data_IF_986327702207
#
_entry.id   IF_986327702207
#
_cell.length_a   1.000
_cell.length_b   1.000
_cell.length_c   1.000
_cell.angle_alpha   90.00
_cell.angle_beta   90.00
_cell.angle_gamma   90.00
#
_symmetry.space_group_name_H-M   'P 1'
#
loop_
_entity.id
_entity.type
_entity.pdbx_description
1 polymer ?
#
# COMPACT_ATOMS: atom_id res chain seq x y z
N UNK A 1 70.08 46.86 -30.29
CA UNK A 1 69.48 48.20 -30.39
C UNK A 1 67.71 47.80 -30.96
N UNK A 2 66.41 47.64 -30.29
CA UNK A 2 65.22 48.47 -30.67
C UNK A 2 64.38 47.40 -29.28
N UNK A 3 63.85 48.12 -28.35
CA UNK A 3 62.71 47.75 -27.62
C UNK A 3 61.62 47.79 -27.98
N UNK A 4 61.19 46.40 -28.46
CA UNK A 4 59.78 46.46 -28.45
C UNK A 4 58.70 45.72 -27.52
N UNK A 5 58.19 47.05 -26.74
CA UNK A 5 57.04 46.81 -25.63
C UNK A 5 55.94 46.04 -26.06
N UNK A 6 55.83 44.53 -25.41
CA UNK A 6 54.21 44.04 -25.85
C UNK A 6 53.72 43.94 -25.08
N UNK A 7 52.20 44.95 -25.33
CA UNK A 7 51.01 44.85 -24.37
C UNK A 7 50.59 43.55 -24.31
N UNK A 8 50.25 43.28 -22.90
CA UNK A 8 49.77 41.82 -22.60
C UNK A 8 48.19 42.01 -21.87
N UNK A 9 47.39 41.68 -23.06
CA UNK A 9 46.04 42.23 -23.30
C UNK A 9 45.42 40.26 -22.01
N UNK A 10 45.20 40.76 -20.58
CA UNK A 10 44.58 40.24 -19.81
C UNK A 10 43.31 40.40 -20.41
N UNK A 11 42.25 39.28 -21.00
CA UNK A 11 40.87 39.04 -21.57
C UNK A 11 40.45 38.40 -19.90
N UNK A 12 40.08 39.15 -18.71
CA UNK A 12 39.62 38.73 -18.14
C UNK A 12 38.22 37.93 -18.62
N UNK A 13 37.89 37.11 -18.86
CA UNK A 13 36.63 36.22 -19.02
C UNK A 13 35.91 36.03 -17.15
N UNK A 14 34.99 37.31 -17.47
CA UNK A 14 33.48 36.72 -16.21
C UNK A 14 32.49 35.65 -16.93
N UNK A 15 33.27 34.51 -16.06
CA UNK A 15 32.02 33.32 -16.49
C UNK A 15 30.57 34.01 -15.20
N UNK A 16 29.63 34.64 -16.05
CA UNK A 16 28.51 34.49 -15.65
C UNK A 16 27.96 33.23 -15.32
N UNK A 17 28.02 32.71 -14.52
CA UNK A 17 27.38 31.66 -14.33
C UNK A 17 25.90 32.19 -14.21
N UNK A 18 24.81 31.31 -15.23
CA UNK A 18 23.62 31.95 -15.03
C UNK A 18 23.07 30.86 -13.93
N UNK A 19 22.63 31.07 -13.11
CA UNK A 19 21.65 29.95 -12.02
C UNK A 19 20.11 29.91 -12.62
N UNK A 20 20.39 28.89 -13.88
CA UNK A 20 18.84 28.64 -14.30
C UNK A 20 18.38 27.80 -13.00
N UNK A 21 17.18 28.45 -12.16
CA UNK A 21 16.09 27.67 -12.06
C UNK A 21 15.33 27.11 -12.93
N UNK A 22 15.99 25.51 -12.55
CA UNK A 22 15.29 24.64 -13.10
C UNK A 22 13.77 24.56 -12.10
N UNK A 23 12.58 25.35 -13.26
CA UNK A 23 11.39 25.10 -12.37
C UNK A 23 11.62 23.67 -13.19
N UNK A 24 10.89 22.53 -11.97
CA UNK A 24 10.78 21.08 -12.16
C UNK A 24 9.17 21.20 -13.13
N UNK A 25 9.14 20.30 -13.85
CA UNK A 25 7.51 20.33 -14.17
C UNK A 25 6.66 19.66 -13.52
N UNK A 26 5.52 20.22 -13.39
CA UNK A 26 4.77 19.77 -12.42
C UNK A 26 4.35 18.50 -12.55
N UNK A 27 4.90 17.58 -11.61
CA UNK A 27 4.25 16.36 -11.64
C UNK A 27 3.20 16.30 -11.33
N UNK A 28 2.63 15.36 -12.81
CA UNK A 28 1.27 14.71 -12.79
C UNK A 28 1.27 14.14 -11.22
N UNK A 29 -0.33 14.09 -11.42
CA UNK A 29 -1.12 13.62 -9.83
C UNK A 29 -0.61 12.26 -9.78
N UNK A 30 0.22 11.71 -8.56
CA UNK A 30 0.40 10.71 -8.09
C UNK A 30 -1.30 9.43 -8.23
N UNK A 31 -1.43 8.99 -9.07
CA UNK A 31 -2.74 8.12 -8.81
C UNK A 31 -2.73 7.40 -8.03
N UNK A 32 -3.53 7.87 -7.02
CA UNK A 32 -3.63 6.95 -5.95
C UNK A 32 -4.17 5.73 -5.79
N UNK A 33 -3.88 4.61 -5.55
CA UNK A 33 -4.36 3.20 -5.71
C UNK A 33 -4.25 2.18 -4.79
N UNK A 34 -5.28 2.02 -4.93
CA UNK A 34 -4.91 0.40 -3.32
C UNK A 34 -4.37 -0.26 -3.59
N UNK A 35 -3.16 -0.18 -3.54
CA UNK A 35 -2.04 -1.49 -4.03
C UNK A 35 -2.39 -2.95 -3.19
N UNK A 36 -2.57 -3.05 -2.17
CA UNK A 36 -3.24 -3.82 -1.19
C UNK A 36 -4.54 -3.70 0.00
N UNK A 37 -5.18 -4.25 -0.14
CA UNK A 37 -6.77 -4.44 0.52
C UNK A 37 -6.86 -5.67 1.17
N UNK A 38 -7.51 -5.95 2.42
CA UNK A 38 -7.89 -6.80 2.92
C UNK A 38 -9.30 -6.63 3.72
N UNK A 39 -10.32 -7.11 3.30
CA UNK A 39 -11.72 -6.98 4.48
C UNK A 39 -11.97 -7.91 4.98
N UNK A 40 -11.96 -8.67 6.09
CA UNK A 40 -12.89 -9.67 6.57
C UNK A 40 -13.82 -9.27 7.46
N UNK A 41 -15.35 -10.16 7.15
CA UNK A 41 -16.77 -9.90 7.92
C UNK A 41 -16.79 -10.76 9.05
N UNK A 42 -18.03 -10.44 9.47
CA UNK A 42 -18.45 -11.32 11.13
C UNK A 42 -19.02 -12.70 10.10
N UNK A 43 -18.99 -13.75 10.57
CA UNK A 43 -19.59 -14.68 10.94
C UNK A 43 -20.29 -15.06 12.25
N UNK A 44 -21.14 -16.52 12.25
CA UNK A 44 -21.43 -16.86 13.09
C UNK A 44 -20.63 -17.52 14.26
N UNK A 45 -19.34 -17.17 14.57
CA UNK A 45 -18.35 -17.63 15.07
C UNK A 45 -16.85 -16.57 15.49
N UNK A 46 -16.05 -16.81 15.82
CA UNK A 46 -14.85 -16.37 16.33
C UNK A 46 -13.99 -15.61 14.67
N UNK A 47 -14.53 -15.33 13.97
CA UNK A 47 -13.88 -15.02 12.60
C UNK A 47 -13.54 -13.53 12.81
N UNK A 48 -12.31 -13.13 12.37
CA UNK A 48 -11.47 -12.10 12.27
C UNK A 48 -12.53 -11.10 11.56
N UNK A 49 -12.70 -10.04 12.02
CA UNK A 49 -13.05 -8.76 11.30
C UNK A 49 -12.36 -7.47 11.29
N UNK A 50 -11.91 -6.91 10.45
CA UNK A 50 -11.11 -5.91 10.24
C UNK A 50 -10.90 -5.22 8.71
N UNK A 51 -10.90 -4.22 8.13
CA UNK A 51 -10.53 -3.41 6.62
C UNK A 51 -9.36 -2.77 6.96
N UNK A 52 -8.36 -3.31 5.73
CA UNK A 52 -6.97 -3.07 5.46
C UNK A 52 -7.34 -2.29 4.13
N UNK A 53 -6.33 -1.14 4.14
CA UNK A 53 -6.37 -0.54 3.02
C UNK A 53 -4.56 0.09 2.64
N UNK A 54 -3.63 -0.44 2.04
CA UNK A 54 -2.33 -0.14 2.14
C UNK A 54 -2.13 0.54 0.46
N UNK A 55 -1.83 2.13 0.60
CA UNK A 55 -2.12 2.57 -0.84
C UNK A 55 -0.54 2.78 -1.41
N UNK A 56 -0.86 2.69 -2.62
CA UNK A 56 0.78 2.53 -3.50
C UNK A 56 1.64 4.31 -3.14
N UNK A 57 1.11 4.85 -2.46
CA UNK A 57 2.02 5.99 -1.74
C UNK A 57 2.93 5.15 -0.35
N UNK A 58 2.55 4.09 -0.08
CA UNK A 58 2.77 3.89 1.65
C UNK A 58 2.12 3.99 2.61
N UNK A 59 1.04 5.05 2.64
CA UNK A 59 0.14 5.26 3.37
C UNK A 59 -1.25 3.82 3.38
N UNK A 60 -0.85 3.68 5.03
CA UNK A 60 -1.75 2.26 4.91
C UNK A 60 -2.84 3.12 6.37
N UNK A 61 -3.98 2.20 6.34
CA UNK A 61 -4.77 1.75 7.48
C UNK A 61 -5.49 1.02 7.19
N UNK A 62 -5.98 0.82 8.73
CA UNK A 62 -6.20 -0.66 9.05
C UNK A 62 -7.71 -0.51 10.20
N UNK A 63 -8.47 -0.84 10.03
CA UNK A 63 -9.42 -0.62 11.10
C UNK A 63 -9.76 -2.26 11.62
N UNK A 64 -9.62 -2.28 12.98
CA UNK A 64 -9.64 -3.44 13.81
C UNK A 64 -10.60 -3.48 14.51
N UNK A 65 -11.09 -4.52 14.18
CA UNK A 65 -12.59 -5.20 14.89
C UNK A 65 -12.31 -6.25 15.93
N UNK A 66 -13.36 -7.28 16.27
CA UNK A 66 -13.18 -8.49 17.07
C UNK A 66 -12.52 -9.57 16.75
N UNK A 67 -11.99 -10.42 17.48
CA UNK A 67 -10.92 -11.49 17.27
C UNK A 67 -10.05 -11.79 15.84
N UNK A 68 -9.20 -10.47 16.07
CA UNK A 68 -7.87 -10.46 15.00
C UNK A 68 -6.52 -11.14 15.44
N UNK A 69 -6.44 -11.32 16.93
CA UNK A 69 -5.49 -11.30 17.51
C UNK A 69 -4.59 -12.56 16.78
N UNK A 70 -5.54 -13.84 16.58
CA UNK A 70 -5.11 -14.92 15.99
C UNK A 70 -4.54 -14.61 14.20
N UNK A 71 -5.14 -13.75 13.78
CA UNK A 71 -4.94 -13.37 12.35
C UNK A 71 -3.51 -12.17 12.19
N UNK A 72 -3.20 -11.80 13.35
CA UNK A 72 -2.52 -10.91 12.96
C UNK A 72 -1.04 -11.35 14.00
N UNK A 73 -0.98 -12.54 14.43
CA UNK A 73 -0.34 -13.30 15.44
C UNK A 73 0.18 -11.94 16.75
N UNK A 74 -0.68 -10.75 16.79
CA UNK A 74 -0.38 -9.97 17.79
C UNK A 74 -2.01 -8.89 18.29
N UNK A 75 -1.63 -9.26 19.30
CA UNK A 75 -3.02 -7.97 20.46
C UNK A 75 -2.87 -6.26 19.25
N UNK A 76 -4.37 -5.85 18.58
CA UNK A 76 -4.41 -4.55 18.07
C UNK A 76 -5.36 -4.27 18.98
N UNK A 77 -5.34 -2.83 19.86
CA UNK A 77 -6.87 -2.30 19.80
C UNK A 77 -7.82 -2.27 19.21
N UNK A 78 -9.25 -2.34 19.38
CA UNK A 78 -10.18 -2.22 18.08
C UNK A 78 -10.30 -0.74 18.08
N UNK A 79 -10.06 -0.75 16.92
CA UNK A 79 -10.44 0.73 16.33
C UNK A 79 -9.70 1.22 14.59
N UNK A 80 -9.24 2.30 14.54
CA UNK A 80 -8.18 2.48 13.51
C UNK A 80 -7.13 2.90 13.99
N UNK A 81 -6.40 2.12 13.06
CA UNK A 81 -4.73 2.63 13.04
C UNK A 81 -4.37 2.97 11.63
N UNK A 82 -3.56 3.94 11.49
CA UNK A 82 -2.59 4.51 10.48
C UNK A 82 -0.93 4.36 10.75
N UNK A 83 0.11 3.56 9.41
CA UNK A 83 1.18 3.18 9.63
C UNK A 83 1.58 4.32 7.76
N UNK A 84 2.82 4.55 8.16
CA UNK A 84 3.73 4.63 7.07
C UNK A 84 4.38 3.15 6.48
N UNK A 85 3.79 2.58 5.36
CA UNK A 85 4.59 1.06 5.15
C UNK A 85 5.69 1.72 4.19
N UNK A 86 6.64 0.43 4.03
CA UNK A 86 7.66 0.25 3.19
C UNK A 86 6.50 -1.08 1.67
N UNK A 87 6.11 0.35 0.73
CA UNK A 87 5.58 -0.72 -0.39
C UNK A 87 6.05 -1.46 -1.20
N UNK A 88 7.75 -1.97 -0.71
CA UNK A 88 8.63 -2.64 -1.39
C UNK A 88 8.11 -3.82 -0.39
N UNK A 89 7.90 -4.24 0.87
CA UNK A 89 7.53 -5.42 1.53
C UNK A 89 6.17 -5.89 1.38
N UNK A 90 5.09 -4.64 1.02
CA UNK A 90 4.33 -5.23 0.34
C UNK A 90 3.89 -5.93 -1.16
N UNK A 91 5.06 -5.39 -1.74
CA UNK A 91 5.00 -6.09 -3.08
C UNK A 91 5.03 -7.19 -3.39
N UNK A 92 5.85 -8.02 -2.02
CA UNK A 92 5.97 -9.30 -2.30
C UNK A 92 4.02 -10.15 -2.09
N UNK A 93 3.24 -9.83 -1.72
CA UNK A 93 1.77 -9.89 -1.71
C UNK A 93 1.73 -9.32 -3.41
N UNK A 94 1.33 -8.84 -3.42
CA UNK A 94 1.04 -8.53 -5.12
C UNK A 94 1.94 -9.08 -5.96
N UNK A 95 3.13 -9.40 -6.15
CA UNK A 95 3.78 -10.43 -7.20
C UNK A 95 3.20 -11.78 -6.90
N UNK A 96 3.04 -12.27 -5.81
CA UNK A 96 2.31 -13.48 -5.67
C UNK A 96 0.96 -13.62 -5.82
N UNK A 97 0.25 -12.64 -5.77
CA UNK A 97 -1.40 -12.54 -6.14
C UNK A 97 -1.37 -12.80 -7.47
N UNK A 98 -0.13 -11.64 -8.38
CA UNK A 98 -0.15 -11.29 -9.79
C UNK A 98 0.50 -13.05 -10.41
N UNK A 99 1.19 -14.11 -9.54
CA UNK A 99 2.12 -15.38 -10.39
C UNK A 99 0.51 -16.14 -10.11
N UNK A 100 -0.31 -16.41 -9.56
CA UNK A 100 -1.70 -16.99 -9.52
C UNK A 100 -2.84 -16.89 -10.40
N UNK A 101 -2.42 -15.44 -11.34
CA UNK A 101 -3.40 -15.04 -12.00
C UNK A 101 -4.77 -14.25 -11.66
N UNK A 102 -4.19 -13.52 -10.27
CA UNK A 102 -5.45 -12.99 -9.97
C UNK A 102 -6.28 -11.98 -10.24
N UNK A 103 -5.66 -10.97 -11.09
CA UNK A 103 -5.96 -10.48 -12.78
C UNK A 103 -7.83 -11.06 -13.39
N UNK A 104 -6.98 -12.02 -13.67
CA UNK A 104 -8.15 -12.85 -14.37
C UNK A 104 -9.55 -13.15 -13.52
N UNK A 105 -9.31 -13.33 -12.25
CA UNK A 105 -10.17 -14.08 -11.15
C UNK A 105 -11.91 -13.16 -11.38
N UNK A 106 -12.70 -13.71 -11.43
CA UNK A 106 -13.63 -12.59 -11.02
C UNK A 106 -14.05 -11.76 -10.12
N UNK A 107 -14.44 -10.94 -9.91
CA UNK A 107 -15.18 -9.69 -9.43
C UNK A 107 -15.79 -10.46 -7.64
N UNK A 108 -16.56 -11.32 -7.98
CA UNK A 108 -17.29 -11.65 -7.08
C UNK A 108 -17.92 -13.21 -7.61
N UNK A 109 -17.45 -13.96 -5.74
CA UNK A 109 -17.95 -15.62 -5.88
C UNK A 109 -18.99 -15.46 -4.57
N UNK A 110 -19.83 -16.06 -4.65
CA UNK A 110 -21.16 -15.76 -3.77
C UNK A 110 -22.37 -16.62 -4.37
N UNK A 111 -22.92 -16.76 -3.21
CA UNK A 111 -24.58 -17.48 -3.37
C UNK A 111 -24.92 -16.86 -2.49
N UNK A 112 -26.35 -15.72 -2.78
CA UNK A 112 -27.37 -15.51 -1.69
C UNK A 112 -27.84 -16.31 -0.75
N UNK A 113 -27.87 -17.65 -0.99
CA UNK A 113 -28.57 -18.69 -0.17
C UNK A 113 -27.85 -19.06 0.90
N UNK A 114 -26.61 -18.57 1.02
CA UNK A 114 -25.48 -18.98 1.94
C UNK A 114 -25.29 -17.54 2.92
N UNK A 115 -25.77 -17.11 3.42
CA UNK A 115 -25.46 -15.97 4.65
C UNK A 115 -24.96 -16.07 5.82
N UNK A 116 -24.46 -17.04 6.24
CA UNK A 116 -23.67 -17.49 7.49
C UNK A 116 -22.39 -17.30 7.22
N UNK A 117 -21.52 -17.18 6.20
CA UNK A 117 -20.13 -17.33 5.98
C UNK A 117 -19.66 -15.91 5.72
N UNK A 118 -18.06 -15.84 6.58
CA UNK A 118 -17.58 -14.91 6.34
C UNK A 118 -17.45 -14.36 5.18
N UNK A 119 -17.10 -13.30 4.52
CA UNK A 119 -17.24 -12.60 3.50
C UNK A 119 -15.07 -12.56 3.76
N UNK A 120 -14.37 -12.67 2.31
CA UNK A 120 -13.23 -12.10 2.47
C UNK A 120 -13.24 -10.77 0.76
N UNK A 121 -12.81 -9.66 1.21
CA UNK A 121 -13.13 -8.61 0.28
C UNK A 121 -11.54 -8.36 0.11
N UNK A 122 -10.36 -8.94 -1.14
CA UNK A 122 -9.02 -8.34 -1.55
C UNK A 122 -9.21 -7.51 -2.38
N UNK A 123 -8.20 -6.89 -1.96
CA UNK A 123 -7.96 -5.59 -3.53
C UNK A 123 -6.32 -5.92 -3.39
N UNK A 124 -6.16 -6.06 -4.50
CA UNK A 124 -4.56 -6.11 -5.54
C UNK A 124 -4.56 -4.75 -6.35
N UNK A 125 -3.48 -4.15 -6.49
CA UNK A 125 -3.67 -3.10 -7.65
C UNK A 125 -4.81 -2.84 -8.23
N UNK A 126 -5.51 -2.41 -7.47
CA UNK A 126 -7.28 -1.77 -7.73
C UNK A 126 -7.77 -2.75 -8.28
N UNK A 127 -7.52 -3.86 -8.06
CA UNK A 127 -8.67 -5.20 -8.77
C UNK A 127 -9.28 -5.63 -7.55
N UNK A 128 -10.21 -5.75 -7.32
CA UNK A 128 -11.20 -6.22 -5.81
C UNK A 128 -12.04 -7.70 -6.74
N UNK A 129 -11.66 -8.74 -5.52
CA UNK A 129 -12.34 -9.80 -5.55
C UNK A 129 -13.08 -9.83 -4.09
N UNK A 130 -15.02 -9.86 -4.21
CA UNK A 130 -15.24 -10.28 -3.25
C UNK A 130 -15.67 -11.93 -3.40
N UNK A 131 -15.27 -12.32 -2.11
CA UNK A 131 -14.78 -14.25 -2.14
C UNK A 131 -15.40 -15.08 -0.82
N UNK A 132 -16.59 -15.06 -0.66
CA UNK A 132 -17.21 -15.84 0.25
C UNK A 132 -17.62 -17.25 0.30
N UNK A 133 -18.16 -17.60 -1.19
CA UNK A 133 -18.87 -19.36 -1.07
C UNK A 133 -18.70 -19.38 -3.18
N UNK A 134 -17.58 -20.72 -3.44
CA UNK A 134 -17.65 -21.87 -4.72
C UNK A 134 -16.44 -20.63 -5.45
N UNK A 135 -15.29 -19.46 -4.59
CA UNK A 135 -14.63 -19.24 -5.44
C UNK A 135 -13.58 -20.22 -5.06
N UNK A 136 -12.25 -19.14 -5.70
CA UNK A 136 -10.33 -19.71 -5.89
C UNK A 136 -10.05 -19.66 -4.17
N UNK A 137 -8.95 -20.94 -3.48
CA UNK A 137 -8.68 -20.25 -2.54
C UNK A 137 -7.63 -19.71 -2.49
N UNK A 138 -7.88 -18.67 -1.99
CA UNK A 138 -7.18 -17.44 -1.41
C UNK A 138 -6.17 -17.49 -0.37
N UNK A 139 -6.51 -18.23 0.66
CA UNK A 139 -6.13 -18.92 2.10
C UNK A 139 -4.38 -17.93 1.99
N UNK A 140 -3.59 -18.31 1.24
CA UNK A 140 -1.99 -18.56 0.85
C UNK A 140 -2.04 -16.76 1.14
N UNK A 141 -3.02 -15.80 0.25
CA UNK A 141 -3.04 -14.40 -0.01
C UNK A 141 -3.39 -13.47 1.16
N UNK A 142 -4.32 -14.38 1.86
CA UNK A 142 -4.58 -13.84 3.20
C UNK A 142 -3.81 -13.45 4.20
N UNK A 143 -3.25 -15.06 4.40
CA UNK A 143 -2.26 -15.22 5.63
C UNK A 143 -0.95 -14.07 5.43
N UNK A 144 -0.63 -13.90 4.11
CA UNK A 144 0.52 -13.15 3.56
C UNK A 144 0.53 -11.75 4.21
N UNK A 145 -1.08 -11.34 3.52
CA UNK A 145 -1.15 -10.04 4.24
C UNK A 145 -1.30 -9.82 5.68
N UNK A 146 -2.00 -10.86 6.24
CA UNK A 146 -2.14 -10.85 7.87
C UNK A 146 -0.81 -10.87 8.46
N UNK A 147 0.34 -11.55 7.94
CA UNK A 147 1.55 -11.55 8.23
C UNK A 147 2.04 -10.21 8.30
N UNK A 148 1.99 -9.33 7.17
CA UNK A 148 2.52 -8.18 6.77
C UNK A 148 1.82 -7.07 7.87
N UNK A 149 0.62 -7.16 8.20
CA UNK A 149 -0.34 -6.25 9.45
C UNK A 149 0.50 -6.42 10.74
N UNK A 150 0.89 -7.70 11.39
CA UNK A 150 1.64 -8.42 12.46
C UNK A 150 2.63 -7.76 12.58
N UNK A 151 3.48 -7.68 11.22
CA UNK A 151 4.65 -6.90 11.12
C UNK A 151 4.97 -5.70 11.65
N UNK A 152 3.57 -4.66 10.85
CA UNK A 152 3.79 -3.03 11.04
C UNK A 152 3.62 -2.70 12.07
N UNK A 153 4.02 -1.03 12.27
CA UNK A 153 3.85 -0.39 13.33
C UNK A 153 2.67 0.16 13.43
N UNK A 154 1.55 -0.33 14.13
CA UNK A 154 0.25 0.35 13.67
C UNK A 154 0.37 1.51 15.05
N UNK A 155 -0.09 2.95 14.33
CA UNK A 155 -0.28 4.25 15.53
C UNK A 155 -1.59 3.74 15.75
N UNK A 156 -2.36 3.82 16.82
CA UNK A 156 -3.86 3.97 17.12
C UNK A 156 -4.13 5.47 17.27
N UNK A 157 -5.33 5.40 16.75
CA UNK A 157 -6.14 6.68 16.46
C UNK A 157 -7.12 7.13 17.82
N UNK A 158 -6.53 7.76 18.61
CA UNK A 158 -7.22 8.01 19.63
C UNK A 158 -8.96 8.05 20.13
N UNK A 159 -9.44 8.56 18.74
CA UNK A 159 -10.49 8.86 18.63
C UNK A 159 -11.39 8.00 18.34
N UNK A 160 -10.91 7.30 17.60
CA UNK A 160 -11.52 5.62 17.43
C UNK A 160 -10.97 4.64 18.23
N UNK A 161 -11.15 4.10 18.83
CA UNK A 161 -10.12 3.21 20.02
C UNK A 161 -11.45 3.08 21.26
N UNK A 162 -11.95 1.96 21.70
CA UNK A 162 -12.73 1.33 22.28
C UNK A 162 -12.02 0.20 22.97
#
# INVERSE_FOLDING_TARGET
MSRAFGLLFVIVAMLTVAFGCQTQPPQAPLDVEVMVGLQRTACFGRCPVYELSVLNTGEATLKVGRFCDEAFGRSLAEGMHKADVDVTAWKEATDWAASMGFDTLQSRYDNPKVMDLPANIVTVNGKTVFNRYGGPDLNELYTRIERLVGATDWIADPATAR
#
